data_IF_640063756490
#
_entry.id   IF_640063756490
#
_cell.length_a   1.000
_cell.length_b   1.000
_cell.length_c   1.000
_cell.angle_alpha   90.00
_cell.angle_beta   90.00
_cell.angle_gamma   90.00
#
_symmetry.space_group_name_H-M   'P 1'
#
loop_
_entity.id
_entity.type
_entity.pdbx_description
1 polymer ?
#
# COMPACT_ATOMS: atom_id res chain seq x y z
N UNK A 1 -0.80 28.54 1.81
CA UNK A 1 0.30 27.51 2.57
C UNK A 1 -0.15 26.19 2.18
N UNK A 2 0.90 24.93 1.87
CA UNK A 2 0.57 23.63 2.23
C UNK A 2 0.58 22.48 3.31
N UNK A 3 -0.35 21.49 2.96
CA UNK A 3 -0.44 20.96 4.21
C UNK A 3 1.00 19.84 4.10
N UNK A 4 1.50 19.69 5.37
CA UNK A 4 2.73 18.86 5.33
C UNK A 4 2.81 17.84 5.60
N UNK A 5 1.71 17.22 5.76
CA UNK A 5 1.47 15.74 6.46
C UNK A 5 0.42 14.91 4.87
N UNK A 6 0.16 15.56 3.60
CA UNK A 6 -0.75 14.78 2.41
C UNK A 6 -0.05 15.51 1.42
N UNK A 7 0.64 16.70 1.37
CA UNK A 7 1.75 17.13 0.17
C UNK A 7 0.75 16.75 -1.20
N UNK A 8 -0.68 16.98 -1.46
CA UNK A 8 -1.41 16.73 -2.02
C UNK A 8 -2.70 16.24 -1.47
N UNK A 9 -3.52 16.20 -2.24
CA UNK A 9 -5.08 15.50 -2.01
C UNK A 9 -5.19 14.17 -2.20
N UNK A 10 -5.26 13.51 -3.49
CA UNK A 10 -5.57 12.26 -3.54
C UNK A 10 -4.39 11.67 -4.84
N UNK A 11 -4.10 10.52 -5.22
CA UNK A 11 -3.36 9.97 -5.90
C UNK A 11 -4.19 9.34 -7.40
N UNK A 12 -4.96 10.52 -7.82
CA UNK A 12 -6.57 10.39 -8.48
C UNK A 12 -5.80 10.08 -10.08
N UNK A 13 -4.66 9.94 -10.71
CA UNK A 13 -4.20 9.47 -11.98
C UNK A 13 -2.53 8.78 -11.36
N UNK A 14 -2.23 8.31 -12.70
CA UNK A 14 -1.09 7.60 -13.14
C UNK A 14 -0.58 8.50 -13.86
N UNK A 15 0.83 8.92 -13.49
CA UNK A 15 1.50 9.84 -14.33
C UNK A 15 2.11 9.25 -15.78
N UNK A 16 2.61 10.03 -17.19
CA UNK A 16 2.81 9.32 -18.01
C UNK A 16 3.88 8.18 -17.49
N UNK A 17 4.78 8.73 -16.82
CA UNK A 17 6.63 8.51 -16.08
C UNK A 17 5.83 6.73 -15.66
N UNK A 18 5.06 7.10 -14.23
CA UNK A 18 4.06 6.37 -13.73
C UNK A 18 3.95 4.73 -14.62
N UNK A 19 2.99 5.29 -16.02
CA UNK A 19 2.74 4.33 -16.39
C UNK A 19 3.55 3.26 -17.37
N UNK A 20 4.85 4.10 -17.72
CA UNK A 20 5.82 3.87 -18.33
C UNK A 20 6.99 2.35 -17.39
N UNK A 21 6.78 2.86 -16.00
CA UNK A 21 7.20 1.95 -14.99
C UNK A 21 6.10 0.84 -14.60
N UNK A 22 5.41 1.04 -15.30
CA UNK A 22 4.33 -0.40 -15.00
C UNK A 22 3.23 -0.14 -13.50
N UNK A 23 3.12 0.96 -13.20
CA UNK A 23 2.55 1.28 -11.91
C UNK A 23 1.12 1.67 -12.36
N UNK A 24 0.57 1.02 -13.43
CA UNK A 24 -0.73 1.21 -13.55
C UNK A 24 -1.31 -0.19 -12.62
N UNK A 25 -0.59 -1.04 -12.54
CA UNK A 25 -0.52 -2.17 -11.35
C UNK A 25 0.15 -1.55 -9.97
N UNK A 26 -0.77 -1.57 -9.47
CA UNK A 26 -0.33 -1.51 -7.76
C UNK A 26 0.34 -2.43 -7.33
N UNK A 27 0.43 -3.92 -7.52
CA UNK A 27 1.02 -4.67 -6.89
C UNK A 27 2.46 -4.38 -6.47
N UNK A 28 3.03 -3.66 -7.53
CA UNK A 28 4.45 -3.75 -6.81
C UNK A 28 4.72 -2.98 -5.32
N UNK A 29 3.52 -2.00 -5.00
CA UNK A 29 3.81 -1.30 -3.42
C UNK A 29 3.06 -2.32 -2.43
N UNK A 30 2.22 -3.01 -3.10
CA UNK A 30 1.74 -4.19 -1.46
C UNK A 30 2.76 -5.04 -1.64
N UNK A 31 4.39 -5.18 -1.77
CA UNK A 31 5.14 -5.72 -1.78
C UNK A 31 5.53 -5.36 -0.66
N UNK A 32 5.94 -5.97 0.74
CA UNK A 32 6.13 -5.71 1.83
C UNK A 32 7.77 -6.11 2.03
N UNK A 33 8.42 -4.76 2.33
CA UNK A 33 9.96 -4.80 2.58
C UNK A 33 11.02 -6.16 3.77
N UNK A 34 11.83 -7.05 2.98
CA UNK A 34 12.28 -7.84 3.60
C UNK A 34 13.57 -7.21 4.15
N UNK A 35 14.06 -8.48 5.55
CA UNK A 35 15.56 -7.91 6.18
C UNK A 35 16.52 -8.64 4.91
N UNK A 36 17.82 -8.81 5.63
CA UNK A 36 18.83 -9.41 5.21
C UNK A 36 18.67 -11.40 5.64
N UNK A 37 17.54 -11.54 6.26
CA UNK A 37 16.98 -12.99 6.90
C UNK A 37 15.77 -13.05 6.04
N UNK A 38 15.76 -12.36 5.02
CA UNK A 38 14.19 -12.40 4.52
C UNK A 38 12.84 -12.74 5.15
N UNK A 39 12.91 -11.96 6.49
CA UNK A 39 11.52 -11.91 7.54
C UNK A 39 11.18 -10.16 6.55
N UNK A 40 9.60 -10.25 6.27
CA UNK A 40 8.92 -9.56 5.93
C UNK A 40 9.08 -8.79 7.46
N UNK A 41 9.68 -6.88 6.95
CA UNK A 41 9.35 -5.89 8.26
C UNK A 41 8.66 -4.71 8.65
N UNK A 42 8.32 -4.10 6.91
CA UNK A 42 7.50 -3.36 6.68
C UNK A 42 6.83 -3.47 5.53
N UNK A 43 5.04 -3.24 5.89
CA UNK A 43 3.97 -3.43 5.04
C UNK A 43 3.60 -1.88 4.69
N UNK A 44 3.27 -2.15 4.00
CA UNK A 44 2.79 -0.83 3.04
C UNK A 44 1.07 -0.82 3.41
N UNK A 45 0.59 0.16 3.60
CA UNK A 45 -1.22 0.30 3.19
C UNK A 45 -1.64 1.71 2.66
N UNK A 46 -2.96 1.83 2.55
CA UNK A 46 -3.68 3.24 1.39
C UNK A 46 -4.08 3.23 0.48
N UNK A 47 -4.84 3.90 0.45
CA UNK A 47 -5.91 4.11 -0.99
C UNK A 47 -4.60 4.34 -2.29
N UNK A 48 -3.33 4.51 -2.31
CA UNK A 48 -2.27 4.23 -3.21
C UNK A 48 -1.96 2.63 -3.38
N UNK A 49 -2.30 1.91 -2.89
CA UNK A 49 -2.31 0.50 -3.03
C UNK A 49 -3.39 -0.40 -3.81
N UNK A 50 -4.50 0.61 -3.69
CA UNK A 50 -6.13 -0.22 -4.29
C UNK A 50 -5.61 -0.08 -5.98
N UNK A 51 -5.80 -1.59 -6.60
CA UNK A 51 -5.95 -1.26 -7.81
C UNK A 51 -7.22 -0.25 -8.32
N UNK A 52 -8.24 -0.87 -7.87
CA UNK A 52 -9.44 -0.94 -8.50
C UNK A 52 -10.21 0.62 -7.26
N UNK A 53 -10.00 1.18 -6.49
CA UNK A 53 -10.69 1.88 -5.67
C UNK A 53 -9.37 3.33 -5.32
N UNK A 54 -8.44 3.75 -6.57
CA UNK A 54 -7.57 4.90 -5.50
C UNK A 54 -8.34 6.05 -5.54
N UNK A 55 -7.80 6.95 -4.56
CA UNK A 55 -8.06 8.52 -4.26
C UNK A 55 -9.57 8.24 -3.69
N UNK A 56 -10.39 6.87 -3.04
CA UNK A 56 -11.18 7.06 -2.02
C UNK A 56 -10.67 6.24 -0.59
N UNK A 57 -11.85 6.36 0.53
CA UNK A 57 -11.56 6.07 1.79
C UNK A 57 -11.94 4.37 2.07
N UNK A 58 -12.81 4.02 0.88
CA UNK A 58 -13.24 2.53 0.96
C UNK A 58 -11.71 1.98 0.50
N UNK A 59 -10.82 1.88 -0.61
CA UNK A 59 -9.90 1.58 -0.85
C UNK A 59 -8.51 1.43 0.12
N UNK A 60 -8.75 2.87 1.05
CA UNK A 60 -7.71 2.74 1.72
C UNK A 60 -8.08 1.68 2.86
N UNK A 61 -9.93 1.65 3.35
CA UNK A 61 -10.17 0.45 4.32
C UNK A 61 -9.46 -1.14 3.51
N UNK A 62 -10.23 -1.42 2.45
CA UNK A 62 -10.01 -2.56 1.84
C UNK A 62 -8.64 -3.11 2.23
N UNK A 63 -7.34 -1.89 1.51
CA UNK A 63 -5.71 -1.73 1.40
C UNK A 63 -5.16 -2.46 3.21
N UNK A 64 -5.85 -1.51 4.07
CA UNK A 64 -5.95 -1.77 5.56
C UNK A 64 -5.94 -3.47 5.62
N UNK A 65 -7.24 -3.28 5.74
CA UNK A 65 -7.51 -4.89 6.16
C UNK A 65 -6.81 -6.02 5.48
N UNK A 66 -6.47 -6.20 4.14
CA UNK A 66 -5.84 -6.96 3.36
C UNK A 66 -4.51 -7.15 4.19
N UNK A 67 -3.49 -5.85 4.20
CA UNK A 67 -2.37 -6.48 4.87
C UNK A 67 -2.20 -6.42 6.43
N UNK A 68 -3.42 -6.29 7.26
CA UNK A 68 -3.76 -6.59 8.39
C UNK A 68 -3.67 -7.93 9.14
N UNK A 69 -4.19 -8.76 7.82
CA UNK A 69 -4.45 -10.39 7.29
C UNK A 69 -3.16 -10.94 6.94
N UNK A 70 -2.34 -10.06 6.53
CA UNK A 70 -0.75 -10.50 5.95
C UNK A 70 -0.05 -10.62 7.07
N UNK A 71 -0.46 -9.35 7.85
CA UNK A 71 0.53 -9.33 9.10
C UNK A 71 0.74 -10.44 10.26
N UNK A 72 -0.64 -10.50 10.25
CA UNK A 72 -1.21 -12.11 11.19
C UNK A 72 -0.81 -13.50 10.64
N UNK A 73 -0.88 -13.68 9.44
CA UNK A 73 -0.13 -14.66 9.22
C UNK A 73 1.13 -14.96 9.03
N UNK A 74 1.73 -13.97 8.76
CA UNK A 74 3.20 -13.71 8.98
C UNK A 74 3.47 -13.88 10.48
N UNK A 75 2.65 -13.86 11.34
CA UNK A 75 3.35 -13.56 12.53
C UNK A 75 2.27 -14.65 13.62
N UNK A 76 1.44 -15.18 13.46
CA UNK A 76 0.38 -16.44 13.92
C UNK A 76 0.37 -17.03 15.54
N UNK A 77 1.67 -16.52 16.39
CA UNK A 77 2.05 -16.92 17.46
C UNK A 77 1.74 -15.42 18.17
N UNK A 78 1.56 -14.06 18.04
CA UNK A 78 1.13 -13.33 18.52
C UNK A 78 -0.29 -12.73 18.55
N UNK A 79 -1.30 -13.79 18.21
CA UNK A 79 -2.51 -13.35 17.54
C UNK A 79 -3.51 -15.25 17.98
N UNK A 80 -2.58 -15.72 19.13
CA UNK A 80 -3.86 -17.24 19.57
C UNK A 80 -3.82 -16.77 20.83
#
# INVERSE_FOLDING_TARGET
MANPWTRGSYNSFVTVEGDKAGLRNRNPLTRPLVNSNQKKMLYWAGEHLSNTRYGTVDGAMDTGETQAYRLIDANPKYWK
#
